data_IF_968210730960
#
_entry.id   IF_968210730960
#
_cell.length_a   1.000
_cell.length_b   1.000
_cell.length_c   1.000
_cell.angle_alpha   90.00
_cell.angle_beta   90.00
_cell.angle_gamma   90.00
#
_symmetry.space_group_name_H-M   'P 1'
#
loop_
_entity.id
_entity.type
_entity.pdbx_description
1 polymer ?
#
# COMPACT_ATOMS: atom_id res chain seq x y z
N UNK A 1 2.44 76.51 5.96
CA UNK A 1 1.32 75.70 5.87
C UNK A 1 1.04 74.82 4.84
N UNK A 2 2.05 73.98 4.18
CA UNK A 2 2.36 73.63 2.71
C UNK A 2 1.14 72.64 3.14
N UNK A 3 0.19 72.55 1.55
CA UNK A 3 -0.80 71.21 1.57
C UNK A 3 -0.39 69.69 1.45
N UNK A 4 -0.78 69.24 2.48
CA UNK A 4 -0.21 67.54 2.31
C UNK A 4 -1.59 66.92 1.21
N UNK A 5 -0.41 66.55 0.00
CA UNK A 5 -0.96 66.61 -1.18
C UNK A 5 -1.10 65.24 -0.83
N UNK A 6 -2.74 64.32 -0.89
CA UNK A 6 -2.99 63.06 -1.13
C UNK A 6 -2.48 62.28 -2.17
N UNK A 7 -1.83 61.31 -1.76
CA UNK A 7 -1.47 60.18 -2.26
C UNK A 7 -2.69 59.08 -2.92
N UNK A 8 -3.45 59.30 -3.84
CA UNK A 8 -4.65 58.54 -4.53
C UNK A 8 -3.68 57.38 -5.07
N UNK A 9 -3.29 56.33 -4.48
CA UNK A 9 -3.06 54.95 -5.14
C UNK A 9 -3.96 55.02 -6.10
N UNK A 10 -4.50 55.20 -7.27
CA UNK A 10 -5.15 54.29 -8.04
C UNK A 10 -4.63 52.85 -8.74
N UNK A 11 -4.90 52.11 -7.28
CA UNK A 11 -4.61 50.47 -8.08
C UNK A 11 -5.41 49.64 -9.69
N UNK A 12 -4.58 50.15 -10.82
CA UNK A 12 -4.72 49.42 -12.10
C UNK A 12 -4.99 47.99 -12.02
N UNK A 13 -6.48 47.61 -11.66
CA UNK A 13 -7.23 46.60 -11.85
C UNK A 13 -7.36 46.37 -13.43
N UNK A 14 -5.89 45.49 -13.70
CA UNK A 14 -6.47 45.31 -14.98
C UNK A 14 -8.17 44.67 -15.39
N UNK A 15 -9.03 45.64 -16.49
CA UNK A 15 -10.06 45.39 -16.68
C UNK A 15 -9.83 44.41 -17.86
N UNK A 16 -9.97 43.24 -17.63
CA UNK A 16 -9.58 42.14 -18.82
C UNK A 16 -11.25 42.32 -20.00
N UNK A 17 -11.34 42.54 -20.89
CA UNK A 17 -12.37 42.74 -22.11
C UNK A 17 -13.55 41.63 -21.80
N UNK A 18 -14.52 42.05 -21.39
CA UNK A 18 -16.07 41.36 -21.10
C UNK A 18 -16.01 40.33 -21.75
N UNK A 19 -15.66 40.22 -23.19
CA UNK A 19 -15.38 38.90 -24.10
C UNK A 19 -14.37 37.83 -23.58
N UNK A 20 -13.36 38.22 -23.58
CA UNK A 20 -12.11 37.45 -23.12
C UNK A 20 -12.99 36.25 -22.01
N UNK A 21 -13.06 37.53 -20.55
CA UNK A 21 -13.60 36.57 -19.43
C UNK A 21 -14.29 35.69 -19.81
N UNK A 22 -15.70 36.01 -20.56
CA UNK A 22 -16.61 35.21 -20.97
C UNK A 22 -16.03 33.49 -21.40
N UNK A 23 -14.88 34.02 -22.53
CA UNK A 23 -14.40 32.42 -23.18
C UNK A 23 -13.79 31.76 -21.98
N UNK A 24 -13.36 32.29 -21.17
CA UNK A 24 -12.06 32.05 -20.23
C UNK A 24 -13.06 31.44 -19.20
N UNK A 25 -14.18 31.64 -18.66
CA UNK A 25 -15.34 31.37 -17.64
C UNK A 25 -15.72 29.74 -18.73
N UNK A 26 -15.57 29.75 -19.82
CA UNK A 26 -16.69 28.54 -20.52
C UNK A 26 -15.14 27.26 -20.56
N UNK A 27 -14.07 27.90 -20.88
CA UNK A 27 -13.02 27.12 -20.74
C UNK A 27 -12.73 26.42 -19.09
N UNK A 28 -12.91 27.12 -18.14
CA UNK A 28 -12.91 26.80 -16.73
C UNK A 28 -14.10 25.70 -16.62
N UNK A 29 -15.32 26.01 -17.14
CA UNK A 29 -16.22 25.42 -16.90
C UNK A 29 -16.27 23.67 -16.79
N UNK A 30 -15.39 23.92 -19.34
CA UNK A 30 -15.68 22.91 -19.78
C UNK A 30 -14.84 21.78 -18.79
N UNK A 31 -13.57 22.30 -18.11
CA UNK A 31 -12.66 21.73 -17.64
C UNK A 31 -12.95 21.39 -16.55
N UNK A 32 -13.79 21.85 -15.81
CA UNK A 32 -14.67 21.35 -13.81
C UNK A 32 -15.74 20.36 -15.04
N UNK A 33 -16.16 20.40 -15.84
CA UNK A 33 -17.29 19.33 -16.52
C UNK A 33 -16.74 17.99 -17.05
N UNK A 34 -15.53 18.17 -17.78
CA UNK A 34 -15.07 16.97 -17.72
C UNK A 34 -14.24 16.08 -16.26
N UNK A 35 -13.60 16.97 -15.88
CA UNK A 35 -13.31 16.50 -13.85
C UNK A 35 -14.72 15.88 -13.44
N UNK A 36 -16.06 16.30 -13.02
CA UNK A 36 -16.57 15.88 -12.62
C UNK A 36 -17.48 14.34 -13.24
N UNK A 37 -17.70 14.44 -14.30
CA UNK A 37 -17.97 13.01 -15.28
C UNK A 37 -16.71 11.77 -15.03
N UNK A 38 -15.46 12.21 -14.92
CA UNK A 38 -14.62 11.03 -14.51
C UNK A 38 -14.51 10.65 -13.36
N UNK A 39 -15.44 10.87 -12.14
CA UNK A 39 -15.53 10.81 -10.93
C UNK A 39 -15.74 9.25 -10.60
N UNK A 40 -17.29 9.00 -11.35
CA UNK A 40 -17.67 7.89 -10.76
C UNK A 40 -16.61 6.29 -11.51
N UNK A 41 -16.07 7.52 -13.06
CA UNK A 41 -15.36 6.30 -13.34
C UNK A 41 -14.30 6.09 -12.78
N UNK A 42 -13.05 6.68 -11.83
CA UNK A 42 -12.17 6.55 -10.99
C UNK A 42 -12.39 5.92 -10.17
N UNK A 43 -13.20 6.20 -9.64
CA UNK A 43 -14.23 5.41 -8.37
C UNK A 43 -14.12 3.90 -8.84
N UNK A 44 -14.49 3.29 -9.69
CA UNK A 44 -15.04 2.33 -9.96
C UNK A 44 -13.83 1.40 -10.43
N UNK A 45 -12.83 2.00 -10.96
CA UNK A 45 -11.24 1.61 -11.55
C UNK A 45 -10.04 1.60 -10.00
N UNK A 46 -10.33 2.76 -9.48
CA UNK A 46 -10.01 2.50 -7.78
C UNK A 46 -9.93 1.63 -6.84
N UNK A 47 -11.44 1.23 -7.06
CA UNK A 47 -11.79 -0.16 -6.62
C UNK A 47 -11.42 -1.43 -6.72
N UNK A 48 -11.72 -1.85 -8.50
CA UNK A 48 -10.71 -2.71 -8.99
C UNK A 48 -9.18 -3.16 -8.66
N UNK A 49 -8.32 -1.68 -8.79
CA UNK A 49 -7.19 -1.96 -8.24
C UNK A 49 -7.09 -1.87 -7.00
N UNK A 50 -7.86 -1.71 -5.70
CA UNK A 50 -7.52 -2.08 -4.60
C UNK A 50 -7.83 -3.18 -4.20
N UNK A 51 -9.06 -4.21 -4.45
CA UNK A 51 -9.28 -5.65 -4.74
C UNK A 51 -8.10 -6.82 -5.55
N UNK A 52 -7.46 -6.33 -6.40
CA UNK A 52 -6.67 -6.68 -7.43
C UNK A 52 -5.06 -6.73 -6.38
N UNK A 53 -5.03 -5.67 -5.97
CA UNK A 53 -3.92 -5.47 -4.56
C UNK A 53 -3.82 -5.94 -3.56
N UNK A 54 -5.32 -6.56 -3.12
CA UNK A 54 -5.77 -7.40 -2.33
C UNK A 54 -5.79 -8.87 -2.29
N UNK A 55 -5.88 -9.20 -3.76
CA UNK A 55 -5.53 -10.42 -3.77
C UNK A 55 -4.50 -11.00 -3.71
N UNK A 56 -3.40 -9.98 -4.65
CA UNK A 56 -1.90 -10.35 -4.98
C UNK A 56 -1.38 -10.53 -3.61
N UNK A 57 -1.65 -9.14 -2.22
CA UNK A 57 -1.11 -9.88 -0.88
C UNK A 57 -1.15 -11.21 -0.25
N UNK A 58 -2.71 -11.48 -1.15
CA UNK A 58 -3.12 -12.64 -0.41
C UNK A 58 -1.99 -13.99 -0.81
N UNK A 59 -1.42 -13.80 -2.04
CA UNK A 59 -0.68 -14.74 -3.00
C UNK A 59 0.76 -13.89 -2.53
N UNK A 60 0.79 -13.62 -1.54
CA UNK A 60 2.32 -12.79 -1.57
C UNK A 60 3.02 -11.85 -2.33
N UNK A 61 2.43 -11.19 -3.27
CA UNK A 61 2.84 -10.61 -4.51
C UNK A 61 3.28 -9.45 -4.16
N UNK A 62 3.91 -8.94 -2.74
CA UNK A 62 4.19 -8.01 -2.12
C UNK A 62 4.01 -6.18 -3.66
N UNK A 63 5.36 -6.38 -4.38
CA UNK A 63 5.42 -5.49 -5.54
C UNK A 63 4.13 -4.79 -6.17
N UNK A 64 4.31 -6.02 -6.99
CA UNK A 64 2.74 -5.59 -7.52
C UNK A 64 1.67 -5.41 -7.13
N UNK A 65 1.25 -6.04 -5.84
CA UNK A 65 -0.05 -5.45 -5.17
C UNK A 65 0.67 -4.07 -4.82
N UNK A 66 1.61 -3.44 -4.36
CA UNK A 66 2.16 -1.89 -4.19
C UNK A 66 1.64 -1.02 -5.75
N UNK A 67 2.13 -1.81 -6.44
CA UNK A 67 1.99 -1.08 -7.93
C UNK A 67 0.50 -1.12 -7.85
N UNK A 68 -0.59 -2.02 -7.73
CA UNK A 68 -2.09 -1.68 -7.75
C UNK A 68 -2.73 -0.44 -6.68
N UNK A 69 -1.96 -0.75 -5.42
CA UNK A 69 -2.73 0.19 -4.66
C UNK A 69 -2.04 1.86 -4.33
N UNK A 70 -0.83 2.07 -5.70
CA UNK A 70 -0.53 3.08 -6.09
C UNK A 70 -1.31 3.61 -6.48
N UNK A 71 -1.80 3.14 -7.81
CA UNK A 71 -2.74 3.26 -9.14
C UNK A 71 -3.92 3.75 -8.47
N UNK A 72 -4.73 2.70 -7.09
CA UNK A 72 -5.76 3.43 -6.44
C UNK A 72 -5.74 4.68 -5.99
N UNK A 73 -4.21 5.07 -5.60
CA UNK A 73 -4.18 6.52 -4.27
C UNK A 73 -4.28 7.63 -5.38
N UNK A 74 -3.42 7.58 -6.71
CA UNK A 74 -3.10 8.38 -7.56
C UNK A 74 -5.01 8.32 -8.84
N UNK A 75 -5.74 7.63 -8.21
CA UNK A 75 -7.12 7.54 -8.99
C UNK A 75 -8.06 8.26 -7.97
N UNK A 76 -7.87 8.01 -6.58
CA UNK A 76 -8.70 8.85 -5.85
C UNK A 76 -7.72 9.01 -4.28
N UNK A 77 -7.06 10.18 -4.73
CA UNK A 77 -5.60 11.07 -3.35
C UNK A 77 -6.95 11.35 -2.09
N UNK A 78 -6.69 10.83 -1.47
CA UNK A 78 -7.39 11.09 0.35
C UNK A 78 -8.05 9.81 0.57
N UNK A 79 -8.23 8.84 -0.24
CA UNK A 79 -8.95 7.78 -0.33
C UNK A 79 -7.97 6.57 0.97
N UNK A 80 -8.63 6.56 2.05
CA UNK A 80 -8.40 6.39 3.27
C UNK A 80 -7.85 4.52 3.24
N UNK A 81 -8.45 3.75 2.64
CA UNK A 81 -8.47 2.77 2.51
C UNK A 81 -7.38 2.54 1.35
N UNK A 82 -7.38 3.20 -0.12
CA UNK A 82 -5.94 2.87 -0.63
C UNK A 82 -4.51 3.35 0.13
N UNK A 83 -4.73 4.04 0.79
CA UNK A 83 -3.50 4.75 1.63
C UNK A 83 -2.94 3.84 2.72
N UNK A 84 -4.21 3.33 3.86
CA UNK A 84 -3.96 2.15 4.11
C UNK A 84 -3.38 0.85 3.94
N UNK A 85 -3.77 0.20 2.67
CA UNK A 85 -3.47 -0.86 1.82
C UNK A 85 -2.07 -0.58 1.10
N UNK A 86 -1.94 0.22 0.78
CA UNK A 86 -0.19 0.87 -0.14
C UNK A 86 0.55 0.71 1.20
N UNK A 87 0.74 1.26 2.16
CA UNK A 87 0.99 1.33 3.45
C UNK A 87 1.45 -0.71 4.11
N UNK A 88 0.46 -0.97 4.00
CA UNK A 88 0.09 -2.37 4.38
C UNK A 88 1.47 -3.36 3.41
N UNK A 89 0.99 -2.96 1.90
CA UNK A 89 2.35 -3.71 1.01
C UNK A 89 3.70 -3.84 1.25
N UNK A 90 4.00 -2.88 2.00
CA UNK A 90 5.09 -2.29 2.49
C UNK A 90 5.97 -3.19 3.50
N UNK A 91 5.19 -2.68 4.31
CA UNK A 91 5.20 -3.64 6.05
C UNK A 91 5.41 -5.21 5.30
N UNK A 92 4.05 -5.85 4.76
CA UNK A 92 3.88 -7.27 4.52
C UNK A 92 5.10 -7.63 3.86
N UNK A 93 6.16 -6.59 2.94
CA UNK A 93 6.68 -7.74 2.31
C UNK A 93 8.00 -7.56 3.72
N UNK A 94 8.43 -7.18 4.62
CA UNK A 94 9.03 -7.13 5.11
C UNK A 94 8.81 -8.17 6.65
N UNK A 95 7.43 -8.11 6.41
CA UNK A 95 7.08 -8.93 8.02
C UNK A 95 5.38 -9.33 7.65
N UNK A 96 5.32 -10.98 7.43
CA UNK A 96 3.96 -11.71 6.88
C UNK A 96 3.36 -11.15 7.88
N UNK A 97 3.32 -11.22 9.49
CA UNK A 97 2.53 -10.89 10.35
C UNK A 97 1.71 -9.82 9.96
N UNK A 98 1.54 -8.43 9.73
CA UNK A 98 1.06 -7.54 9.44
C UNK A 98 -0.34 -8.12 8.21
N UNK A 99 -0.12 -9.10 7.74
CA UNK A 99 -0.94 -9.70 6.67
C UNK A 99 -2.55 -10.15 7.21
N UNK A 100 -2.65 -10.47 8.92
CA UNK A 100 -3.53 -11.02 9.57
C UNK A 100 -4.96 -10.83 9.66
N UNK A 101 -4.97 -9.59 9.38
CA UNK A 101 -6.47 -9.01 9.29
C UNK A 101 -6.83 -8.84 8.04
N UNK A 102 -6.31 -8.33 6.83
CA UNK A 102 -6.64 -8.64 5.72
C UNK A 102 -6.76 -9.75 5.50
N UNK A 103 -5.96 -10.92 5.85
CA UNK A 103 -6.16 -12.59 5.61
C UNK A 103 -7.39 -12.67 6.20
N UNK A 104 -8.07 -12.67 7.44
CA UNK A 104 -9.38 -12.96 8.14
C UNK A 104 -10.06 -12.05 7.19
N UNK A 105 -10.03 -10.94 6.84
CA UNK A 105 -10.70 -9.91 6.02
C UNK A 105 -12.05 -10.81 4.76
N UNK A 106 -10.50 -11.72 4.51
CA UNK A 106 -10.65 -12.74 2.79
C UNK A 106 -10.94 -13.68 2.99
N UNK A 107 -11.52 -14.20 4.16
CA UNK A 107 -11.55 -15.48 4.41
C UNK A 107 -10.25 -16.91 4.12
N UNK A 108 -9.15 -16.12 4.47
CA UNK A 108 -8.13 -16.77 4.39
C UNK A 108 -7.75 -17.60 5.75
N UNK A 109 -8.38 -17.90 6.52
CA UNK A 109 -8.29 -18.93 7.49
C UNK A 109 -7.35 -19.76 7.87
N UNK A 110 -7.00 -20.63 6.99
CA UNK A 110 -5.87 -21.82 6.94
C UNK A 110 -4.71 -21.29 6.71
N UNK A 111 -4.19 -20.12 6.33
CA UNK A 111 -3.33 -19.38 6.18
C UNK A 111 -3.16 -18.47 7.45
N UNK A 112 -4.21 -17.76 7.68
CA UNK A 112 -3.66 -17.24 8.96
C UNK A 112 -3.58 -17.81 10.01
N UNK A 113 -4.45 -18.99 10.29
CA UNK A 113 -4.00 -20.29 11.14
C UNK A 113 -2.38 -20.67 11.16
N UNK A 114 -1.68 -20.88 9.97
CA UNK A 114 -0.32 -21.05 9.72
C UNK A 114 0.63 -20.09 10.26
N UNK A 115 0.42 -18.68 10.10
CA UNK A 115 0.82 -17.61 10.64
C UNK A 115 0.94 -17.22 11.33
N UNK A 116 -0.40 -17.89 12.46
CA UNK A 116 -0.36 -17.59 13.97
C UNK A 116 0.36 -18.43 14.91
N UNK A 117 0.37 -19.81 14.16
CA UNK A 117 0.97 -21.51 14.54
C UNK A 117 2.94 -21.02 14.27
N UNK A 118 2.96 -20.23 13.47
CA UNK A 118 4.30 -19.84 13.09
C UNK A 118 5.21 -18.82 14.57
N UNK A 119 4.02 -18.07 14.69
CA UNK A 119 4.40 -17.36 16.15
C UNK A 119 4.64 -17.22 17.17
N UNK A 120 3.69 -18.81 17.17
CA UNK A 120 3.50 -19.00 18.78
C UNK A 120 4.43 -18.97 19.65
N UNK A 121 6.00 -18.85 19.19
CA UNK A 121 7.15 -18.88 20.10
C UNK A 121 7.19 -20.13 20.86
N UNK A 122 7.02 -21.24 19.56
CA UNK A 122 7.32 -22.71 19.80
C UNK A 122 8.29 -23.07 18.81
N UNK A 123 9.66 -22.88 18.72
CA UNK A 123 10.73 -23.59 18.22
C UNK A 123 9.86 -25.03 17.40
N UNK A 124 9.76 -25.13 15.84
CA UNK A 124 9.29 -26.12 15.26
C UNK A 124 9.85 -26.74 14.06
N UNK A 125 11.19 -26.88 13.90
CA UNK A 125 12.13 -26.93 12.56
C UNK A 125 11.43 -28.03 11.41
N UNK A 126 10.72 -28.53 12.01
CA UNK A 126 9.70 -29.72 10.57
C UNK A 126 8.93 -29.02 9.97
N UNK A 127 7.82 -28.21 10.75
CA UNK A 127 7.21 -27.59 10.72
C UNK A 127 7.52 -26.25 9.52
N UNK A 128 8.06 -25.68 9.81
CA UNK A 128 9.19 -24.75 9.03
C UNK A 128 9.80 -25.39 7.54
N UNK A 129 10.36 -26.67 7.55
CA UNK A 129 10.82 -27.34 6.79
C UNK A 129 9.56 -27.20 5.70
N UNK A 130 8.80 -28.20 6.46
CA UNK A 130 7.46 -28.39 4.97
C UNK A 130 6.82 -26.62 5.07
N UNK A 131 6.88 -25.72 5.57
CA UNK A 131 6.68 -24.56 5.34
C UNK A 131 7.39 -24.11 4.05
N UNK A 132 8.89 -23.92 4.27
CA UNK A 132 9.30 -23.90 3.08
C UNK A 132 9.58 -24.62 1.44
N UNK A 133 9.68 -26.01 1.81
CA UNK A 133 9.24 -27.35 0.93
C UNK A 133 7.77 -26.76 0.13
N UNK A 134 6.98 -26.05 0.74
CA UNK A 134 5.71 -25.25 0.41
C UNK A 134 6.18 -23.83 -0.38
N UNK A 135 6.56 -23.60 -0.64
CA UNK A 135 7.02 -21.82 -0.75
C UNK A 135 6.27 -20.97 0.20
N UNK A 136 6.17 -20.87 1.32
CA UNK A 136 5.74 -20.89 2.60
C UNK A 136 6.84 -20.34 3.42
N UNK A 137 8.25 -19.98 2.46
CA UNK A 137 9.12 -19.54 3.22
C UNK A 137 9.40 -17.90 4.33
N UNK A 138 8.29 -17.18 3.58
CA UNK A 138 8.22 -15.86 4.49
C UNK A 138 7.62 -16.24 5.95
N UNK A 139 6.46 -17.28 6.26
CA UNK A 139 6.15 -17.90 7.57
C UNK A 139 6.96 -18.68 7.80
N UNK A 140 7.69 -19.34 7.35
CA UNK A 140 8.87 -19.87 8.35
C UNK A 140 9.77 -18.99 8.51
N UNK A 141 9.68 -17.86 8.29
CA UNK A 141 10.92 -16.79 8.52
C UNK A 141 10.89 -16.70 10.22
N UNK A 142 9.28 -16.64 10.00
CA UNK A 142 8.69 -16.00 11.51
C UNK A 142 9.17 -16.60 12.81
N UNK A 143 9.12 -17.95 12.93
CA UNK A 143 9.35 -19.21 13.45
C UNK A 143 11.00 -19.15 13.59
N UNK A 144 11.36 -19.22 12.72
CA UNK A 144 12.77 -19.69 13.05
C UNK A 144 14.37 -18.08 13.15
N UNK A 145 13.19 -16.80 13.02
CA UNK A 145 13.78 -16.14 13.98
C UNK A 145 13.96 -16.16 15.48
N UNK A 146 12.77 -16.81 15.80
CA UNK A 146 12.56 -17.10 17.12
C UNK A 146 13.57 -18.13 17.40
N UNK A 147 13.29 -19.29 16.62
CA UNK A 147 14.66 -20.63 16.91
C UNK A 147 16.26 -20.05 17.20
N UNK A 148 16.08 -19.20 16.51
CA UNK A 148 17.61 -18.33 16.32
C UNK A 148 17.95 -17.36 17.82
N UNK A 149 17.15 -16.63 17.93
CA UNK A 149 17.31 -15.55 18.80
C UNK A 149 16.87 -15.65 20.40
N UNK A 150 16.01 -16.86 20.73
CA UNK A 150 15.37 -16.94 21.90
C UNK A 150 14.92 -18.05 21.91
N UNK A 151 14.94 -19.23 21.34
CA UNK A 151 14.23 -20.65 21.23
C UNK A 151 16.03 -21.31 21.87
N UNK A 152 16.29 -22.41 21.26
CA UNK A 152 17.26 -23.90 21.38
C UNK A 152 18.54 -23.27 21.15
N UNK A 153 18.29 -22.52 19.56
CA UNK A 153 19.59 -22.05 18.65
C UNK A 153 20.58 -23.23 18.80
N UNK A 154 20.04 -23.95 18.02
CA UNK A 154 20.95 -25.07 17.93
C UNK A 154 21.38 -24.76 15.97
N UNK A 155 22.42 -25.88 15.67
CA UNK A 155 22.61 -25.40 14.28
C UNK A 155 21.68 -25.88 13.24
N UNK A 156 20.33 -26.49 13.31
CA UNK A 156 19.51 -27.04 12.08
C UNK A 156 19.16 -25.82 12.24
N UNK A 157 18.39 -24.76 13.12
CA UNK A 157 17.64 -23.46 13.24
C UNK A 157 18.39 -22.71 12.71
N UNK A 158 19.74 -22.27 12.65
CA UNK A 158 20.66 -21.47 11.55
C UNK A 158 20.51 -21.91 10.27
N UNK A 159 20.87 -22.84 10.21
CA UNK A 159 20.76 -23.56 8.69
C UNK A 159 19.28 -23.86 7.72
N UNK A 160 18.43 -23.69 8.41
CA UNK A 160 16.81 -23.47 8.17
C UNK A 160 16.48 -21.70 8.18
N UNK A 161 17.36 -21.29 8.68
CA UNK A 161 16.86 -19.42 8.79
C UNK A 161 17.91 -19.11 7.24
N UNK A 162 18.95 -19.80 7.00
CA UNK A 162 19.92 -19.61 5.75
C UNK A 162 19.20 -19.80 4.67
N UNK A 163 19.08 -21.15 4.24
CA UNK A 163 17.84 -21.66 3.45
C UNK A 163 16.28 -20.67 3.03
N UNK A 164 16.16 -20.18 4.20
CA UNK A 164 15.04 -19.45 3.88
C UNK A 164 15.09 -18.16 3.68
N UNK A 165 16.10 -17.58 3.59
CA UNK A 165 16.89 -16.19 3.33
C UNK A 165 17.16 -16.00 1.92
N UNK A 166 18.02 -17.69 1.57
CA UNK A 166 18.27 -17.79 0.50
C UNK A 166 16.72 -17.86 -0.46
N UNK A 167 15.97 -18.48 -0.39
CA UNK A 167 14.50 -18.94 -0.98
C UNK A 167 14.04 -17.58 -1.19
N UNK A 168 13.92 -16.91 0.11
CA UNK A 168 13.46 -15.32 -0.29
C UNK A 168 13.94 -14.54 -0.98
N UNK A 169 15.30 -14.86 -1.27
CA UNK A 169 16.00 -13.92 -2.28
C UNK A 169 16.04 -14.40 -3.62
N UNK A 170 15.80 -15.93 -4.15
CA UNK A 170 15.13 -16.03 -5.45
C UNK A 170 14.04 -15.55 -5.98
N UNK A 171 12.81 -15.61 -5.06
CA UNK A 171 11.57 -14.97 -5.13
C UNK A 171 10.83 -13.69 -5.36
N UNK A 172 12.24 -12.50 -5.13
CA UNK A 172 12.31 -11.47 -5.05
C UNK A 172 13.02 -10.77 -6.83
#
# INVERSE_FOLDING_TARGET
MDKIKNFKQKQNLHHLPNKLLKILLLIIGSLIFLYLVTIPWRAYVCRKNLEQGENLLVERKYTEAFVHFQKAEMLEPGDWKSKQRLELSKKAAKDILELRLLLKEKNQDELTQIISDADSKVCNLETDRVLIDKGLAQVALVNLKFCTSDGPKNYDSWLFLGITNQKLSEDN
#
